data_IF_769283969443
#
_entry.id   IF_769283969443
#
_cell.length_a   1.000
_cell.length_b   1.000
_cell.length_c   1.000
_cell.angle_alpha   90.00
_cell.angle_beta   90.00
_cell.angle_gamma   90.00
#
_symmetry.space_group_name_H-M   'P 1'
#
loop_
_entity.id
_entity.type
_entity.pdbx_description
1 polymer ?
#
# COMPACT_ATOMS: atom_id res chain seq x y z
N UNK A 1 29.85 65.40 22.76
CA UNK A 1 29.58 64.76 23.47
C UNK A 1 28.00 64.32 24.11
N UNK A 2 27.23 65.50 24.66
CA UNK A 2 25.79 66.05 24.98
C UNK A 2 24.62 64.88 23.66
N UNK A 3 25.17 65.75 22.48
CA UNK A 3 24.60 65.04 21.06
C UNK A 3 24.35 63.68 20.73
N UNK A 4 25.13 63.10 20.72
CA UNK A 4 25.48 61.65 20.86
C UNK A 4 24.87 60.74 22.43
N UNK A 5 25.17 61.21 23.36
CA UNK A 5 24.21 60.50 24.41
C UNK A 5 22.78 60.60 23.83
N UNK A 6 21.89 61.72 23.59
CA UNK A 6 20.73 61.79 23.17
C UNK A 6 20.12 60.95 22.49
N UNK A 7 20.93 61.16 21.23
CA UNK A 7 20.65 59.74 19.98
C UNK A 7 20.64 58.15 20.54
N UNK A 8 21.37 58.22 20.97
CA UNK A 8 21.27 56.57 22.24
C UNK A 8 20.24 56.28 22.94
N UNK A 9 19.91 57.47 23.89
CA UNK A 9 18.80 57.37 24.62
C UNK A 9 17.00 57.20 23.51
N UNK A 10 17.69 58.07 22.62
CA UNK A 10 16.20 57.69 21.75
C UNK A 10 16.30 56.24 21.40
N UNK A 11 17.12 56.04 20.67
CA UNK A 11 17.04 54.89 19.63
C UNK A 11 16.62 53.41 20.91
N UNK A 12 17.18 53.62 22.28
CA UNK A 12 16.73 52.76 22.96
C UNK A 12 15.86 52.87 23.83
N UNK A 13 14.72 53.65 23.65
CA UNK A 13 13.45 53.94 23.92
C UNK A 13 12.53 53.68 22.75
N UNK A 14 13.47 53.70 21.01
CA UNK A 14 12.54 53.20 20.04
C UNK A 14 12.11 51.76 20.02
N UNK A 15 12.98 50.86 20.83
CA UNK A 15 13.63 49.61 20.88
C UNK A 15 12.81 48.73 22.09
N UNK A 16 11.62 49.68 22.68
CA UNK A 16 10.74 48.56 23.17
C UNK A 16 9.57 47.41 22.66
N UNK A 17 10.63 46.58 23.02
CA UNK A 17 9.51 45.63 22.79
C UNK A 17 8.02 45.40 23.02
N UNK A 18 7.58 45.61 22.69
CA UNK A 18 6.08 45.11 23.59
C UNK A 18 5.68 43.87 23.86
N UNK A 19 6.48 43.50 25.21
CA UNK A 19 6.03 42.27 25.54
C UNK A 19 4.87 41.98 25.80
N UNK A 20 3.97 41.31 24.81
CA UNK A 20 2.19 41.36 25.17
C UNK A 20 2.10 40.30 26.31
N UNK A 21 2.27 41.06 27.67
CA UNK A 21 2.04 39.43 28.79
C UNK A 21 0.85 39.35 28.86
N UNK A 22 0.24 37.77 28.62
CA UNK A 22 -0.66 37.22 28.77
C UNK A 22 -0.93 37.49 29.44
N UNK A 23 -2.84 38.68 29.50
CA UNK A 23 -3.64 38.66 30.74
C UNK A 23 -4.57 37.93 30.83
N UNK A 24 -4.58 37.92 32.38
CA UNK A 24 -5.04 36.48 32.94
C UNK A 24 -6.44 37.79 33.54
N UNK A 25 -7.98 36.72 32.82
CA UNK A 25 -8.97 37.53 33.53
C UNK A 25 -9.81 36.55 34.50
N UNK A 26 -10.13 37.06 35.81
CA UNK A 26 -10.96 35.75 36.55
C UNK A 26 -12.23 35.14 35.73
N UNK A 27 -12.45 34.61 35.84
CA UNK A 27 -14.25 34.08 35.04
C UNK A 27 -14.90 33.41 36.30
N UNK A 28 -15.50 34.32 36.78
CA UNK A 28 -16.40 33.87 38.37
C UNK A 28 -17.31 32.43 37.64
N UNK A 29 -17.79 32.45 36.84
CA UNK A 29 -18.39 31.10 36.26
C UNK A 29 -17.81 29.78 36.18
N UNK A 30 -16.15 29.74 36.14
CA UNK A 30 -15.71 29.00 35.94
C UNK A 30 -14.52 28.47 37.68
N UNK A 31 -14.61 30.36 38.42
CA UNK A 31 -14.16 30.10 39.34
C UNK A 31 -12.40 30.03 39.05
N UNK A 32 -11.84 30.20 38.03
CA UNK A 32 -10.70 30.16 37.64
C UNK A 32 -10.32 31.62 36.79
N UNK A 33 -8.93 32.07 36.94
CA UNK A 33 -8.07 32.85 36.01
C UNK A 33 -7.87 32.16 34.66
N UNK A 34 -8.70 33.07 33.25
CA UNK A 34 -8.34 32.65 32.00
C UNK A 34 -7.93 33.35 31.35
N UNK A 35 -6.72 32.79 30.43
CA UNK A 35 -6.25 33.83 29.30
C UNK A 35 -7.19 33.89 27.83
N UNK A 36 -7.95 34.93 28.06
CA UNK A 36 -9.07 34.92 27.19
C UNK A 36 -8.80 34.43 25.56
N UNK A 37 -7.05 34.92 25.21
CA UNK A 37 -6.68 34.49 23.90
C UNK A 37 -6.67 32.46 23.66
N UNK A 38 -6.23 32.20 25.20
CA UNK A 38 -6.00 30.80 25.21
C UNK A 38 -7.48 29.96 25.39
N UNK A 39 -8.53 30.43 26.10
CA UNK A 39 -9.76 30.05 26.70
C UNK A 39 -10.72 29.15 25.26
N UNK A 40 -11.03 27.88 26.02
CA UNK A 40 -12.39 27.52 24.83
C UNK A 40 -13.15 28.25 25.28
N UNK A 41 -13.83 28.41 23.59
CA UNK A 41 -15.20 28.60 23.66
C UNK A 41 -16.13 28.12 24.87
N UNK A 42 -17.10 28.56 25.02
CA UNK A 42 -17.96 28.38 26.17
C UNK A 42 -18.91 26.95 25.58
N UNK A 43 -19.38 26.72 24.02
CA UNK A 43 -19.83 25.42 23.50
C UNK A 43 -18.93 25.12 22.83
N UNK A 44 -18.84 23.58 22.17
CA UNK A 44 -18.24 22.79 21.53
C UNK A 44 -18.18 23.55 19.52
N UNK A 45 -19.68 23.82 19.86
CA UNK A 45 -20.23 24.34 18.57
C UNK A 45 -19.52 25.59 17.89
N UNK A 46 -19.52 26.72 18.95
CA UNK A 46 -18.83 27.95 18.97
C UNK A 46 -17.12 27.71 18.46
N UNK A 47 -16.17 26.14 19.66
CA UNK A 47 -15.32 26.20 19.52
C UNK A 47 -14.79 25.74 17.74
N UNK A 48 -15.86 24.43 17.17
CA UNK A 48 -15.33 24.20 16.08
C UNK A 48 -15.66 25.60 14.82
N UNK A 49 -16.61 25.82 15.06
CA UNK A 49 -16.67 27.38 14.15
C UNK A 49 -15.64 28.25 13.81
N UNK A 50 -15.29 28.38 15.51
CA UNK A 50 -13.80 29.70 15.51
C UNK A 50 -12.68 28.46 14.36
N UNK A 51 -12.33 27.42 15.35
CA UNK A 51 -11.63 26.47 14.14
C UNK A 51 -11.99 26.07 12.84
N UNK A 52 -12.77 26.03 12.36
CA UNK A 52 -12.94 26.02 10.98
C UNK A 52 -12.88 27.24 10.48
N UNK A 53 -13.25 28.40 10.76
CA UNK A 53 -12.40 29.74 10.36
C UNK A 53 -11.42 29.86 9.74
N UNK A 54 -10.43 29.17 10.87
CA UNK A 54 -9.10 29.15 10.89
C UNK A 54 -8.81 28.49 9.84
N UNK A 55 -8.77 27.44 9.42
CA UNK A 55 -9.08 26.06 8.42
C UNK A 55 -9.30 27.00 7.61
N UNK A 56 -9.76 28.02 7.23
CA UNK A 56 -10.77 28.43 6.38
C UNK A 56 -9.64 29.48 5.36
N UNK A 57 -9.45 30.05 6.68
CA UNK A 57 -8.43 31.32 6.56
C UNK A 57 -7.00 30.45 6.04
N UNK A 58 -6.77 29.35 5.86
CA UNK A 58 -5.57 28.71 5.81
C UNK A 58 -4.31 28.28 7.06
N UNK A 59 -5.04 28.93 8.13
CA UNK A 59 -4.01 29.13 9.35
C UNK A 59 -4.17 27.89 10.07
N UNK A 60 -3.29 26.72 9.32
CA UNK A 60 -3.71 25.23 9.93
C UNK A 60 -3.14 25.47 11.04
N UNK A 61 -1.90 25.82 11.71
CA UNK A 61 -0.98 25.60 12.93
C UNK A 61 -2.24 25.82 14.00
N UNK A 62 -2.67 27.09 13.71
CA UNK A 62 -3.90 27.63 15.27
C UNK A 62 -5.12 26.93 14.84
N UNK A 63 -5.54 26.79 13.78
CA UNK A 63 -6.53 25.57 13.25
C UNK A 63 -6.15 23.93 14.36
N UNK A 64 -5.70 23.35 14.02
CA UNK A 64 -4.87 22.65 14.60
C UNK A 64 -4.92 22.60 16.18
N UNK A 65 -4.23 23.79 16.76
CA UNK A 65 -4.48 23.71 17.79
C UNK A 65 -6.05 23.88 18.49
N UNK A 66 -6.33 24.53 17.89
CA UNK A 66 -8.39 24.67 18.59
C UNK A 66 -9.20 23.47 18.02
N UNK A 67 -8.69 22.69 16.97
CA UNK A 67 -9.65 21.66 17.36
C UNK A 67 -9.22 20.73 18.44
N UNK A 68 -7.60 20.25 18.29
CA UNK A 68 -7.71 19.16 18.91
C UNK A 68 -7.58 19.93 20.87
N UNK A 69 -8.07 21.28 20.91
CA UNK A 69 -8.93 22.18 21.93
C UNK A 69 -9.94 21.41 22.43
N UNK A 70 -10.80 21.59 21.46
CA UNK A 70 -12.14 21.16 21.30
C UNK A 70 -12.21 19.73 21.34
N UNK A 71 -11.19 18.40 21.33
CA UNK A 71 -11.61 16.84 21.43
C UNK A 71 -11.02 16.82 22.56
N UNK A 72 -9.97 17.56 23.45
CA UNK A 72 -9.93 17.56 24.76
C UNK A 72 -11.05 18.09 25.86
N UNK A 73 -11.64 19.29 25.82
CA UNK A 73 -12.57 19.74 27.06
C UNK A 73 -13.85 18.94 26.43
N UNK A 74 -14.16 18.29 25.02
CA UNK A 74 -15.98 18.28 24.57
C UNK A 74 -15.61 16.70 23.71
N UNK A 75 -15.13 15.85 24.59
CA UNK A 75 -14.58 14.67 23.95
C UNK A 75 -15.86 13.59 23.10
N UNK A 76 -17.06 13.66 23.49
CA UNK A 76 -18.18 13.27 23.62
C UNK A 76 -19.44 14.37 22.89
N UNK A 77 -18.91 15.60 21.98
CA UNK A 77 -19.61 16.14 21.08
C UNK A 77 -19.00 15.47 19.93
N UNK A 78 -20.67 15.89 19.31
CA UNK A 78 -20.74 15.51 17.97
C UNK A 78 -19.49 16.64 16.80
N UNK A 79 -18.96 17.47 17.04
CA UNK A 79 -17.97 18.45 16.87
C UNK A 79 -16.81 17.94 16.92
N UNK A 80 -16.42 16.73 17.58
CA UNK A 80 -15.33 16.46 18.27
C UNK A 80 -15.04 15.26 17.11
N UNK A 81 -15.78 14.53 16.33
CA UNK A 81 -15.66 13.93 15.23
C UNK A 81 -15.50 14.42 14.21
N UNK A 82 -15.91 15.55 14.15
CA UNK A 82 -15.68 16.93 13.03
C UNK A 82 -15.09 17.63 13.32
N UNK A 83 -14.04 17.83 14.39
CA UNK A 83 -12.58 18.25 14.45
C UNK A 83 -11.38 17.61 13.94
N UNK A 84 -11.94 15.73 14.54
CA UNK A 84 -11.11 15.01 14.02
C UNK A 84 -11.06 15.00 12.96
N UNK A 85 -11.98 14.93 12.18
CA UNK A 85 -12.07 14.73 10.41
C UNK A 85 -10.97 15.86 9.97
N UNK A 86 -11.45 17.22 10.32
CA UNK A 86 -10.57 18.20 9.56
C UNK A 86 -8.76 18.39 10.24
N UNK A 87 -8.41 17.74 11.30
CA UNK A 87 -6.79 17.43 11.95
C UNK A 87 -6.58 16.53 10.66
N UNK A 88 -7.57 15.38 9.70
CA UNK A 88 -7.61 14.83 8.93
C UNK A 88 -6.72 15.58 7.52
N UNK A 89 -8.24 16.57 7.37
CA UNK A 89 -8.11 16.91 6.13
C UNK A 89 -6.92 18.02 5.95
N UNK A 90 -6.28 18.59 7.36
CA UNK A 90 -5.13 19.45 7.18
C UNK A 90 -3.80 18.10 7.20
N UNK A 91 -3.51 17.82 7.26
CA UNK A 91 -2.49 16.73 7.62
C UNK A 91 -2.64 16.35 6.10
N UNK A 92 -3.84 16.07 5.10
CA UNK A 92 -3.70 15.94 3.90
C UNK A 92 -3.67 16.72 3.04
N UNK A 93 -4.07 18.17 3.15
CA UNK A 93 -3.52 19.17 2.28
C UNK A 93 -1.61 19.72 2.66
N UNK A 94 -1.54 18.97 4.07
CA UNK A 94 0.04 19.33 4.06
C UNK A 94 0.83 18.14 3.48
N UNK A 95 0.25 16.89 2.63
CA UNK A 95 1.44 16.17 1.91
C UNK A 95 1.28 15.14 2.82
N UNK A 96 1.12 14.95 4.73
CA UNK A 96 1.29 14.48 5.66
C UNK A 96 0.25 13.17 5.27
N UNK A 97 0.50 12.17 4.39
CA UNK A 97 -0.49 11.44 4.25
C UNK A 97 -0.72 10.52 5.29
N UNK A 98 0.34 9.81 6.06
CA UNK A 98 0.03 9.09 6.97
C UNK A 98 -0.21 9.17 8.59
N UNK A 99 -0.06 10.90 8.79
CA UNK A 99 -0.51 11.74 10.05
C UNK A 99 -2.22 11.82 9.42
N UNK A 100 -2.92 12.08 8.19
CA UNK A 100 -3.88 12.39 7.49
C UNK A 100 -4.87 10.52 7.98
N UNK A 101 -4.08 9.71 7.61
CA UNK A 101 -4.66 8.45 7.96
C UNK A 101 -4.47 8.22 9.37
N UNK A 102 -3.78 8.33 10.11
CA UNK A 102 -3.95 8.34 11.91
C UNK A 102 -5.35 9.27 11.97
N UNK A 103 -5.44 10.57 11.51
CA UNK A 103 -6.43 11.23 11.87
C UNK A 103 -7.58 10.54 11.84
N UNK A 104 -7.66 10.16 10.43
CA UNK A 104 -9.11 9.71 10.15
C UNK A 104 -9.46 8.26 10.81
N UNK A 105 -8.40 7.37 11.06
CA UNK A 105 -8.45 5.90 11.75
C UNK A 105 -9.19 6.60 13.10
N UNK A 106 -8.56 7.27 14.08
CA UNK A 106 -9.13 7.98 15.16
C UNK A 106 -10.77 8.08 15.24
N UNK A 107 -11.37 8.45 14.13
CA UNK A 107 -12.93 8.91 14.19
C UNK A 107 -13.48 7.03 13.97
N UNK A 108 -13.21 6.36 13.11
CA UNK A 108 -13.54 5.13 13.59
C UNK A 108 -13.37 4.48 14.65
N UNK A 109 -12.27 4.29 15.13
CA UNK A 109 -11.78 4.40 16.41
C UNK A 109 -12.79 4.01 17.92
N UNK A 110 -13.53 5.84 18.11
CA UNK A 110 -13.63 6.56 18.80
C UNK A 110 -15.06 7.07 18.48
N UNK A 111 -15.34 7.55 17.19
CA UNK A 111 -16.73 7.79 16.89
C UNK A 111 -17.31 7.31 15.83
N UNK A 112 -17.90 5.81 16.26
CA UNK A 112 -18.19 5.12 15.13
C UNK A 112 -19.10 5.09 14.63
N UNK A 113 -20.11 5.63 14.94
CA UNK A 113 -21.35 6.73 14.51
C UNK A 113 -21.19 7.70 13.63
N UNK A 114 -20.19 8.48 13.20
CA UNK A 114 -20.04 9.11 12.38
C UNK A 114 -20.41 8.84 10.78
N UNK A 115 -21.40 10.16 10.28
CA UNK A 115 -22.02 10.08 9.30
C UNK A 115 -20.86 9.83 8.40
N UNK A 116 -19.37 10.42 8.62
CA UNK A 116 -18.65 10.25 7.76
C UNK A 116 -17.28 8.89 7.41
N UNK A 117 -18.03 8.19 8.15
CA UNK A 117 -17.15 6.72 8.29
C UNK A 117 -16.69 6.10 6.42
N UNK A 118 -17.97 6.43 5.47
CA UNK A 118 -17.81 5.73 4.39
C UNK A 118 -16.73 6.59 3.72
N UNK A 119 -16.62 8.04 3.74
CA UNK A 119 -15.51 9.19 3.02
C UNK A 119 -14.69 9.02 3.62
N UNK A 120 -14.33 8.60 4.70
CA UNK A 120 -12.97 8.23 5.98
C UNK A 120 -12.45 6.88 4.83
N UNK A 121 -13.14 5.99 4.91
CA UNK A 121 -12.57 4.80 4.00
C UNK A 121 -12.54 5.02 2.87
N UNK A 122 -12.80 5.76 2.02
CA UNK A 122 -12.46 6.28 0.63
C UNK A 122 -11.36 6.93 0.70
N UNK A 123 -11.21 7.88 1.68
CA UNK A 123 -9.78 8.77 1.61
C UNK A 123 -8.44 7.46 2.40
N UNK A 124 -8.81 6.92 3.26
CA UNK A 124 -8.10 6.36 3.68
C UNK A 124 -6.82 5.35 2.38
N UNK A 125 -8.23 4.58 1.44
CA UNK A 125 -7.74 4.02 0.58
C UNK A 125 -7.14 4.50 -0.82
N UNK A 126 -7.44 5.95 -0.70
CA UNK A 126 -6.43 6.98 -1.68
C UNK A 126 -4.57 6.72 -1.31
N UNK A 127 -5.11 7.11 0.18
CA UNK A 127 -3.63 6.99 0.72
C UNK A 127 -3.11 6.37 0.68
N UNK A 128 -3.59 5.25 0.74
CA UNK A 128 -2.80 3.81 0.20
C UNK A 128 -2.40 3.60 -1.10
N UNK A 129 -3.34 4.12 -2.26
CA UNK A 129 -2.63 4.31 -3.58
C UNK A 129 -1.85 5.56 -3.40
N UNK A 130 -1.65 6.17 -3.00
CA UNK A 130 -0.58 7.22 -3.23
C UNK A 130 0.41 6.53 -2.57
N UNK A 131 0.62 5.78 -1.21
CA UNK A 131 1.94 5.01 -1.15
C UNK A 131 2.64 4.00 -2.08
N UNK A 132 1.18 3.06 -2.68
CA UNK A 132 1.62 2.24 -3.92
C UNK A 132 2.78 3.01 -4.88
N UNK A 133 1.76 4.11 -5.27
CA UNK A 133 2.65 5.03 -6.28
C UNK A 133 4.69 5.35 -6.22
N UNK A 134 4.71 5.21 -5.09
CA UNK A 134 6.15 5.85 -4.60
C UNK A 134 6.26 6.77 -3.56
N UNK A 135 5.03 7.02 -2.99
CA UNK A 135 4.98 8.22 -1.73
C UNK A 135 5.42 7.50 -0.72
N UNK A 136 6.62 7.94 -0.23
CA UNK A 136 7.11 7.81 1.31
C UNK A 136 6.80 8.61 2.30
N UNK A 137 6.62 7.55 3.63
CA UNK A 137 6.31 8.11 4.75
C UNK A 137 7.08 9.01 5.40
N UNK A 138 6.76 10.19 5.46
CA UNK A 138 7.79 11.14 5.77
C UNK A 138 8.05 11.22 7.79
N UNK A 139 8.86 11.72 8.20
CA UNK A 139 8.45 11.83 10.38
C UNK A 139 9.58 13.40 9.93
N UNK A 140 9.04 14.79 10.50
CA UNK A 140 9.95 16.08 10.43
C UNK A 140 10.41 16.20 8.90
N UNK A 141 10.13 15.81 8.10
CA UNK A 141 10.30 16.31 6.86
C UNK A 141 11.58 14.98 5.53
N UNK A 142 11.53 14.40 6.66
CA UNK A 142 12.62 13.25 5.98
C UNK A 142 11.84 12.09 5.97
N UNK A 143 12.43 11.08 4.77
CA UNK A 143 11.90 10.05 4.24
C UNK A 143 11.90 8.96 5.31
N UNK A 144 11.40 8.15 5.70
CA UNK A 144 11.43 6.95 7.25
C UNK A 144 11.60 5.65 6.18
N UNK A 145 12.84 4.98 6.29
CA UNK A 145 12.91 3.60 6.04
C UNK A 145 12.36 2.85 6.71
N UNK A 146 10.63 2.49 6.37
CA UNK A 146 9.51 1.82 6.96
C UNK A 146 9.14 0.91 6.38
N UNK A 147 8.57 0.24 6.53
CA UNK A 147 7.55 -0.89 5.66
C UNK A 147 6.62 -0.33 5.23
N UNK A 148 6.24 0.08 3.46
CA UNK A 148 5.48 0.25 2.98
C UNK A 148 4.01 0.75 3.35
N UNK A 149 2.97 1.95 4.13
CA UNK A 149 2.15 2.12 4.55
C UNK A 149 1.09 1.65 4.03
N UNK A 150 0.97 1.35 2.88
CA UNK A 150 -0.18 0.55 2.24
C UNK A 150 -0.55 -0.49 2.87
N UNK A 151 0.57 -1.41 3.37
CA UNK A 151 -0.35 -2.89 3.61
C UNK A 151 -1.19 -2.26 4.98
N UNK A 152 -0.37 -1.42 5.80
CA UNK A 152 -1.16 -0.96 7.20
C UNK A 152 -2.22 -0.63 6.76
N UNK A 153 -2.38 0.52 5.71
CA UNK A 153 -3.90 1.30 5.43
C UNK A 153 -4.96 0.21 4.88
N UNK A 154 -3.98 -0.63 4.08
CA UNK A 154 -4.84 -1.65 2.84
C UNK A 154 -5.81 -2.19 4.04
N UNK A 155 -5.29 -3.01 5.01
CA UNK A 155 -5.28 -4.04 5.51
C UNK A 155 -6.63 -3.37 6.45
N UNK A 156 -6.57 -1.97 7.08
CA UNK A 156 -7.43 -1.15 7.81
C UNK A 156 -8.84 -1.10 7.30
N UNK A 157 -8.03 -0.59 5.60
CA UNK A 157 -9.83 -0.36 5.14
C UNK A 157 -10.81 -1.64 4.41
N UNK A 158 -10.15 -3.26 4.53
CA UNK A 158 -11.10 -4.10 4.40
C UNK A 158 -11.22 -4.29 6.16
N UNK A 159 -10.74 -3.93 6.99
CA UNK A 159 -11.02 -4.68 8.28
C UNK A 159 -12.63 -3.37 8.74
N UNK A 160 -12.76 -2.29 8.33
CA UNK A 160 -13.32 -1.52 8.46
C UNK A 160 -14.21 -0.86 7.86
N UNK A 161 -14.54 -2.47 6.63
CA UNK A 161 -15.67 -2.03 5.69
C UNK A 161 -15.88 -3.29 4.54
N UNK A 162 -15.93 -4.59 5.57
CA UNK A 162 -15.41 -5.84 4.61
C UNK A 162 -16.41 -6.45 3.44
N UNK A 163 -17.78 -5.75 3.62
CA UNK A 163 -18.33 -5.72 2.77
C UNK A 163 -18.76 -4.51 1.95
N UNK A 164 -18.33 -3.05 2.41
CA UNK A 164 -18.11 -1.97 1.67
C UNK A 164 -17.31 -2.49 -0.04
N UNK A 165 -18.17 -1.77 -1.02
CA UNK A 165 -17.43 -1.37 -2.07
C UNK A 165 -16.56 -1.63 -2.60
N UNK A 166 -15.43 -1.35 -1.47
CA UNK A 166 -13.93 -0.72 -1.98
C UNK A 166 -13.33 -2.36 -1.34
N UNK A 167 -13.94 -3.10 -0.42
CA UNK A 167 -13.43 -3.72 -0.25
C UNK A 167 -12.45 -5.11 -1.10
N UNK A 168 -13.27 -5.58 -1.59
CA UNK A 168 -12.54 -6.56 -3.36
C UNK A 168 -11.51 -5.61 -3.53
N UNK A 169 -11.53 -4.44 -3.93
CA UNK A 169 -10.20 -4.07 -4.74
C UNK A 169 -9.16 -3.58 -3.35
N UNK A 170 -9.60 -3.43 -2.42
CA UNK A 170 -8.53 -3.11 -1.41
C UNK A 170 -7.60 -4.49 -1.19
N UNK A 171 -8.24 -5.15 -0.67
CA UNK A 171 -7.95 -6.69 -0.85
C UNK A 171 -6.99 -7.56 -2.06
N UNK A 172 -7.50 -7.12 -3.27
CA UNK A 172 -6.97 -7.29 -4.41
C UNK A 172 -5.28 -6.39 -4.96
N UNK A 173 -5.48 -5.15 -4.47
CA UNK A 173 -4.15 -4.05 -3.68
C UNK A 173 -3.18 -4.41 -2.88
N UNK A 174 -4.12 -4.90 -1.83
CA UNK A 174 -2.19 -5.61 -1.04
C UNK A 174 -1.89 -6.66 -1.10
N UNK A 175 -2.67 -7.73 -1.98
CA UNK A 175 -1.64 -8.71 -3.07
C UNK A 175 -0.78 -7.99 -3.38
N UNK A 176 -0.90 -7.18 -4.80
CA UNK A 176 -0.18 -6.63 -5.24
C UNK A 176 0.85 -5.72 -4.68
N UNK A 177 0.77 -5.03 -3.91
CA UNK A 177 2.08 -4.28 -2.79
C UNK A 177 2.88 -5.60 -2.51
N UNK A 178 2.13 -6.72 -1.86
CA UNK A 178 2.85 -7.38 -1.09
C UNK A 178 3.84 -8.51 -2.26
N UNK A 179 3.16 -8.38 -3.59
CA UNK A 179 3.74 -8.97 -4.38
C UNK A 179 4.71 -8.08 -5.45
N UNK A 180 5.11 -6.74 -5.22
CA UNK A 180 5.63 -6.51 -5.45
C UNK A 180 7.30 -5.80 -4.63
N UNK A 181 6.43 -6.10 -3.49
CA UNK A 181 7.69 -6.34 -2.15
C UNK A 181 8.51 -7.89 -2.29
N UNK A 182 8.13 -8.39 -3.01
CA UNK A 182 8.63 -10.14 -3.54
C UNK A 182 8.60 -10.86 -2.16
N UNK A 183 6.90 -10.12 -1.49
CA UNK A 183 6.45 -11.08 -0.12
C UNK A 183 5.42 -12.27 -1.21
N UNK A 184 5.71 -13.21 -2.31
CA UNK A 184 5.39 -13.91 -3.06
C UNK A 184 3.87 -14.65 -2.17
N UNK A 185 4.51 -15.15 -1.03
CA UNK A 185 3.58 -16.21 -0.10
C UNK A 185 2.42 -15.43 0.28
N UNK A 186 2.10 -14.30 0.83
CA UNK A 186 1.46 -13.64 1.42
C UNK A 186 0.62 -12.97 0.42
N UNK A 187 1.17 -12.64 -0.72
CA UNK A 187 0.50 -11.77 -1.91
C UNK A 187 -0.20 -12.96 -1.91
N UNK A 188 -0.02 -13.95 -2.50
CA UNK A 188 -0.86 -15.40 -2.93
C UNK A 188 -1.93 -15.60 -1.73
N UNK A 189 -1.80 -15.54 -0.44
CA UNK A 189 -2.80 -15.75 0.62
C UNK A 189 -4.20 -14.47 0.57
N UNK A 190 -3.32 -13.07 0.10
CA UNK A 190 -4.24 -12.03 -0.38
C UNK A 190 -4.93 -11.98 -1.17
N UNK A 191 -4.48 -12.62 -2.22
CA UNK A 191 -5.55 -13.02 -3.52
C UNK A 191 -6.30 -14.41 -3.45
N UNK A 192 -6.10 -14.91 -2.22
CA UNK A 192 -7.28 -16.54 -2.38
C UNK A 192 -7.98 -15.61 -1.48
N UNK A 193 -7.68 -14.63 -0.60
CA UNK A 193 -8.92 -13.75 0.16
C UNK A 193 -10.13 -12.86 -0.80
N UNK A 194 -9.45 -12.91 -2.14
CA UNK A 194 -10.19 -12.29 -2.55
C UNK A 194 -10.88 -13.18 -3.75
N UNK A 195 -10.64 -14.41 -3.83
CA UNK A 195 -11.51 -15.25 -4.30
C UNK A 195 -12.36 -15.75 -3.74
N UNK A 196 -11.95 -16.28 -2.19
CA UNK A 196 -13.08 -16.41 -1.07
C UNK A 196 -13.94 -16.08 -0.56
N UNK A 197 -13.45 -14.25 -0.07
CA UNK A 197 -14.54 -13.58 0.31
C UNK A 197 -15.34 -12.75 -0.64
N UNK A 198 -15.01 -12.75 -2.19
CA UNK A 198 -15.65 -11.79 -3.32
C UNK A 198 -15.60 -12.39 -4.06
N UNK A 199 -16.16 -14.04 -3.91
CA UNK A 199 -16.12 -14.38 -5.64
C UNK A 199 -16.44 -13.87 -6.92
N UNK A 200 -17.43 -13.14 -6.45
CA UNK A 200 -18.44 -12.13 -7.52
C UNK A 200 -17.50 -10.97 -8.22
N UNK A 201 -16.75 -10.66 -7.41
CA UNK A 201 -16.06 -9.06 -7.87
C UNK A 201 -15.35 -9.35 -9.03
N UNK A 202 -15.24 -8.23 -9.75
CA UNK A 202 -14.25 -8.36 -11.02
C UNK A 202 -12.53 -8.65 -10.60
N UNK A 203 -12.46 -8.65 -9.33
CA UNK A 203 -10.86 -8.43 -8.89
C UNK A 203 -11.00 -10.07 -8.49
N UNK A 204 -11.68 -11.14 -8.34
CA UNK A 204 -11.67 -12.22 -8.43
C UNK A 204 -10.87 -13.03 -9.36
N UNK A 205 -11.32 -13.00 -10.57
CA UNK A 205 -10.41 -12.99 -11.79
C UNK A 205 -9.05 -12.31 -12.15
N UNK A 206 -9.26 -11.71 -11.60
CA UNK A 206 -7.47 -10.77 -12.05
C UNK A 206 -6.95 -11.34 -10.87
N UNK A 207 -7.13 -11.93 -9.27
CA UNK A 207 -6.73 -12.52 -8.41
C UNK A 207 -6.32 -13.88 -8.72
N UNK A 208 -7.05 -14.43 -9.64
CA UNK A 208 -6.23 -15.85 -10.25
C UNK A 208 -5.32 -16.31 -10.86
N UNK A 209 -5.21 -14.91 -11.87
CA UNK A 209 -4.22 -14.56 -12.69
C UNK A 209 -3.04 -14.33 -11.48
N UNK A 210 -2.92 -13.59 -10.59
CA UNK A 210 -2.02 -12.91 -9.78
C UNK A 210 -1.42 -14.25 -9.25
N UNK A 211 -1.93 -15.17 -8.40
CA UNK A 211 -1.73 -16.06 -7.74
C UNK A 211 -0.84 -17.09 -8.55
N UNK A 212 -1.11 -17.33 -10.40
CA UNK A 212 -0.30 -17.79 -11.22
C UNK A 212 1.07 -17.16 -11.21
N UNK A 213 0.90 -15.71 -11.54
CA UNK A 213 2.49 -14.88 -11.75
C UNK A 213 2.88 -14.99 -10.31
N UNK A 214 2.30 -15.46 -8.91
CA UNK A 214 3.45 -14.99 -7.95
C UNK A 214 4.22 -16.52 -7.62
N UNK A 215 3.20 -17.67 -8.41
CA UNK A 215 3.96 -19.23 -8.12
C UNK A 215 5.44 -18.92 -9.39
N UNK A 216 5.12 -18.51 -10.67
CA UNK A 216 5.68 -18.09 -11.38
C UNK A 216 7.23 -17.22 -11.30
N UNK A 217 6.94 -16.41 -10.19
CA UNK A 217 8.37 -15.72 -9.86
C UNK A 217 8.88 -16.70 -8.50
N UNK A 218 8.34 -17.25 -7.86
CA UNK A 218 8.87 -18.43 -7.10
C UNK A 218 10.09 -19.52 -8.16
N UNK A 219 9.71 -19.69 -8.81
CA UNK A 219 10.23 -20.75 -10.31
C UNK A 219 11.69 -20.22 -10.25
N UNK A 220 12.43 -20.81 -9.99
CA UNK A 220 13.78 -20.95 -10.60
C UNK A 220 14.40 -21.15 -11.15
N UNK A 221 15.83 -20.75 -11.47
CA UNK A 221 16.27 -21.37 -13.08
C UNK A 221 16.24 -22.52 -13.12
N UNK A 222 16.34 -23.09 -14.63
CA UNK A 222 16.31 -24.31 -14.71
C UNK A 222 16.93 -25.58 -14.17
N UNK A 223 18.55 -25.12 -13.85
CA UNK A 223 19.08 -25.83 -13.11
C UNK A 223 18.73 -26.25 -11.25
N UNK A 224 17.41 -25.85 -11.02
CA UNK A 224 17.00 -26.14 -9.87
C UNK A 224 15.47 -26.91 -10.27
N UNK A 225 15.35 -27.44 -8.87
CA UNK A 225 13.61 -28.19 -9.07
C UNK A 225 12.30 -27.36 -9.63
N UNK A 226 12.08 -28.02 -10.54
CA UNK A 226 10.73 -27.51 -11.22
C UNK A 226 9.11 -27.42 -10.90
N UNK A 227 9.64 -28.38 -9.32
CA UNK A 227 8.33 -27.80 -9.19
C UNK A 227 6.97 -27.02 -8.94
N UNK A 228 7.96 -25.79 -8.58
CA UNK A 228 7.50 -24.50 -8.57
C UNK A 228 6.58 -23.99 -10.18
N UNK A 229 7.66 -24.51 -11.27
CA UNK A 229 7.52 -24.45 -12.06
C UNK A 229 6.53 -24.54 -13.08
N UNK A 230 6.12 -25.86 -12.42
CA UNK A 230 5.00 -26.83 -13.19
C UNK A 230 3.42 -26.24 -12.66
N UNK A 231 3.31 -26.05 -10.97
CA UNK A 231 2.49 -25.46 -9.93
C UNK A 231 2.22 -24.05 -11.33
N UNK A 232 2.91 -23.27 -11.56
CA UNK A 232 2.16 -21.80 -12.01
C UNK A 232 1.68 -22.17 -13.21
N UNK A 233 2.54 -23.15 -14.30
CA UNK A 233 2.04 -23.60 -15.29
C UNK A 233 0.36 -24.31 -15.64
N UNK A 234 0.26 -24.83 -14.32
CA UNK A 234 -1.15 -25.34 -14.17
C UNK A 234 -1.79 -24.50 -13.84
N UNK A 235 -1.97 -23.96 -12.90
CA UNK A 235 -2.10 -22.60 -12.90
C UNK A 235 -2.94 -21.41 -13.95
N UNK A 236 -2.05 -20.98 -14.71
CA UNK A 236 -2.09 -20.57 -15.65
C UNK A 236 -3.10 -21.08 -16.69
N UNK A 237 -2.82 -22.17 -17.22
CA UNK A 237 -3.36 -23.47 -18.04
C UNK A 237 -5.04 -23.86 -17.36
N UNK A 238 -5.62 -23.61 -16.12
CA UNK A 238 -6.13 -23.52 -15.25
C UNK A 238 -7.37 -22.40 -15.47
N UNK A 239 -6.60 -20.71 -15.70
CA UNK A 239 -6.66 -19.53 -15.43
C UNK A 239 -7.36 -19.44 -16.98
N UNK A 240 -6.80 -19.87 -17.91
CA UNK A 240 -7.36 -19.98 -19.60
C UNK A 240 -8.16 -20.84 -20.13
N UNK A 241 -8.50 -21.66 -19.73
CA UNK A 241 -9.94 -22.71 -19.76
C UNK A 241 -10.80 -22.24 -18.86
N UNK A 242 -10.69 -21.53 -17.64
CA UNK A 242 -11.96 -20.97 -16.90
C UNK A 242 -12.28 -19.68 -17.86
N UNK A 243 -11.31 -19.28 -18.26
CA UNK A 243 -11.74 -17.58 -18.83
C UNK A 243 -10.55 -17.33 -19.78
N UNK A 244 -11.14 -17.91 -21.34
CA UNK A 244 -10.67 -18.28 -22.53
C UNK A 244 -10.84 -16.49 -22.98
N UNK A 245 -11.69 -16.06 -22.84
CA UNK A 245 -11.98 -14.89 -23.59
C UNK A 245 -11.34 -13.40 -22.92
N UNK A 246 -10.59 -13.77 -21.71
CA UNK A 246 -10.66 -12.59 -20.70
C UNK A 246 -9.38 -12.03 -21.36
N UNK A 247 -8.99 -10.70 -21.37
CA UNK A 247 -7.87 -9.97 -21.84
C UNK A 247 -6.54 -10.39 -21.11
N UNK A 248 -6.13 -10.73 -19.71
CA UNK A 248 -5.37 -11.71 -19.19
C UNK A 248 -4.85 -13.35 -19.66
N UNK A 249 -6.03 -13.18 -20.44
CA UNK A 249 -5.74 -15.22 -20.95
C UNK A 249 -4.56 -14.91 -22.31
N UNK A 250 -4.28 -13.89 -23.00
CA UNK A 250 -3.16 -13.62 -23.57
C UNK A 250 -1.84 -13.51 -22.91
N UNK A 251 -1.68 -13.24 -22.06
CA UNK A 251 -0.51 -12.66 -20.41
C UNK A 251 -0.28 -14.49 -20.19
N UNK A 252 -1.37 -14.92 -19.91
CA UNK A 252 -1.33 -15.97 -19.26
C UNK A 252 -0.50 -17.01 -20.04
N UNK A 253 -1.35 -17.44 -21.53
CA UNK A 253 -0.86 -18.29 -22.64
C UNK A 253 0.93 -18.05 -22.59
N UNK A 254 1.37 -16.74 -22.80
CA UNK A 254 2.61 -15.76 -22.88
C UNK A 254 3.59 -16.29 -21.33
N UNK A 255 3.26 -16.69 -20.09
CA UNK A 255 3.67 -17.52 -19.51
C UNK A 255 3.63 -18.63 -19.29
N UNK A 256 2.32 -19.36 -19.99
CA UNK A 256 2.79 -20.96 -20.36
C UNK A 256 3.67 -21.09 -21.04
N UNK A 257 3.89 -20.53 -22.18
CA UNK A 257 5.24 -20.49 -22.78
C UNK A 257 6.43 -20.72 -22.59
N UNK A 258 6.50 -19.38 -22.27
CA UNK A 258 8.27 -19.29 -21.02
C UNK A 258 8.38 -20.21 -20.26
N UNK A 259 7.31 -20.96 -19.42
CA UNK A 259 7.26 -21.71 -18.34
C UNK A 259 7.66 -22.89 -18.99
N UNK A 260 6.93 -22.93 -20.39
CA UNK A 260 6.82 -24.64 -20.93
C UNK A 260 8.94 -24.92 -21.24
N UNK A 261 8.99 -23.68 -21.83
CA UNK A 261 10.84 -23.24 -22.81
C UNK A 261 11.05 -23.22 -21.16
N UNK A 262 11.41 -23.05 -20.19
CA UNK A 262 12.26 -22.99 -19.28
C UNK A 262 11.88 -24.50 -18.45
N UNK A 263 10.98 -25.10 -18.58
CA UNK A 263 11.26 -27.08 -18.38
C UNK A 263 11.96 -27.65 -19.07
N UNK A 264 11.85 -27.63 -20.71
CA UNK A 264 12.33 -28.13 -21.38
C UNK A 264 13.76 -27.75 -21.55
N UNK A 265 14.05 -26.73 -21.21
CA UNK A 265 15.81 -25.73 -20.82
C UNK A 265 16.04 -27.24 -20.01
N UNK A 266 15.25 -27.27 -18.68
CA UNK A 266 15.68 -27.93 -17.55
C UNK A 266 16.22 -29.77 -17.49
N UNK A 267 14.88 -30.31 -18.51
CA UNK A 267 15.41 -31.41 -19.20
C UNK A 267 16.71 -31.62 -19.97
N UNK A 268 16.52 -30.59 -20.83
CA UNK A 268 17.79 -30.66 -21.85
C UNK A 268 19.37 -30.39 -20.56
N UNK A 269 19.64 -29.42 -20.02
CA UNK A 269 20.48 -29.76 -18.99
C UNK A 269 20.61 -31.57 -18.74
N UNK A 270 19.48 -31.73 -17.96
CA UNK A 270 19.98 -33.11 -16.87
C UNK A 270 20.06 -33.97 -18.44
N UNK A 271 19.57 -34.47 -19.24
CA UNK A 271 19.88 -35.14 -20.64
C UNK A 271 21.32 -34.60 -20.90
N UNK A 272 21.40 -33.65 -20.89
CA UNK A 272 23.83 -33.32 -21.47
C UNK A 272 24.15 -33.81 -20.19
N UNK A 273 24.07 -33.73 -19.10
CA UNK A 273 24.58 -34.22 -17.82
C UNK A 273 24.72 -35.83 -17.88
N UNK A 274 24.05 -36.47 -18.09
CA UNK A 274 23.80 -38.06 -18.30
C UNK A 274 24.66 -38.34 -19.89
N UNK A 275 24.01 -37.28 -20.93
CA UNK A 275 25.08 -37.73 -22.06
C UNK A 275 26.98 -37.75 -21.64
N UNK A 276 27.34 -36.56 -20.85
CA UNK A 276 28.83 -36.65 -20.76
C UNK A 276 29.21 -38.19 -19.50
N UNK A 277 28.33 -38.04 -18.70
CA UNK A 277 28.57 -39.46 -17.53
C UNK A 277 28.68 -40.51 -18.89
N UNK A 278 28.10 -40.48 -20.29
CA UNK A 278 28.05 -41.53 -21.29
C UNK A 278 27.18 -42.75 -21.02
N UNK A 279 25.76 -42.14 -19.88
CA UNK A 279 24.74 -42.85 -19.74
C UNK A 279 23.73 -42.93 -20.83
N UNK A 280 23.99 -42.84 -22.13
CA UNK A 280 22.88 -42.96 -22.88
C UNK A 280 21.75 -43.54 -23.18
N UNK A 281 21.40 -44.35 -22.58
CA UNK A 281 19.72 -44.41 -21.75
C UNK A 281 19.07 -43.28 -21.09
N UNK A 282 19.56 -43.24 -20.35
CA UNK A 282 19.09 -41.79 -19.37
C UNK A 282 18.89 -40.54 -20.01
N UNK A 283 19.76 -40.16 -21.20
CA UNK A 283 19.90 -38.95 -21.80
C UNK A 283 19.00 -39.17 -22.44
N UNK A 284 18.49 -40.20 -23.32
CA UNK A 284 17.51 -40.47 -24.62
C UNK A 284 16.18 -40.04 -24.07
N UNK A 285 16.19 -40.88 -22.24
CA UNK A 285 15.01 -40.08 -21.68
C UNK A 285 14.32 -39.10 -21.94
N UNK A 286 15.15 -37.83 -21.41
CA UNK A 286 15.19 -36.68 -21.40
C UNK A 286 15.05 -36.23 -22.43
N UNK A 287 15.63 -36.36 -23.36
CA UNK A 287 15.84 -35.54 -24.70
C UNK A 287 14.35 -36.15 -25.52
N UNK A 288 13.99 -37.34 -25.38
CA UNK A 288 12.72 -38.04 -25.67
C UNK A 288 11.09 -37.31 -24.98
N UNK A 289 11.63 -37.07 -24.17
CA UNK A 289 10.66 -35.89 -23.27
C UNK A 289 10.69 -34.25 -23.47
N UNK A 290 11.66 -33.92 -23.90
CA UNK A 290 11.34 -32.50 -24.40
C UNK A 290 10.67 -32.87 -26.06
N UNK A 291 11.04 -33.65 -27.23
CA UNK A 291 10.43 -33.63 -27.98
C UNK A 291 8.91 -33.93 -28.65
N UNK A 292 8.60 -34.61 -27.34
CA UNK A 292 7.05 -35.25 -26.97
C UNK A 292 6.99 -34.29 -26.37
N UNK A 293 6.46 -33.37 -25.18
CA UNK A 293 5.81 -32.68 -24.21
C UNK A 293 6.53 -31.30 -24.62
N UNK A 294 7.13 -30.79 -24.80
CA UNK A 294 7.88 -29.46 -25.80
C UNK A 294 7.83 -28.89 -27.18
N UNK A 295 7.39 -29.44 -28.04
CA UNK A 295 7.33 -29.54 -29.10
C UNK A 295 8.12 -28.58 -30.05
N UNK A 296 7.59 -27.21 -29.51
CA UNK A 296 7.74 -25.73 -30.10
C UNK A 296 8.56 -24.77 -29.53
N UNK A 297 9.40 -25.64 -28.33
CA UNK A 297 10.52 -25.01 -27.47
C UNK A 297 11.91 -24.79 -28.37
N UNK A 298 12.49 -24.32 -28.48
CA UNK A 298 14.15 -24.04 -28.79
C UNK A 298 14.90 -25.42 -28.40
N UNK A 299 14.48 -25.65 -27.43
CA UNK A 299 15.27 -27.07 -26.93
C UNK A 299 14.72 -28.49 -27.42
N UNK A 300 13.38 -28.54 -28.47
CA UNK A 300 13.16 -30.08 -29.16
C UNK A 300 14.60 -29.67 -30.38
N UNK A 301 14.46 -28.88 -31.21
CA UNK A 301 15.45 -29.13 -32.54
C UNK A 301 17.14 -29.10 -31.78
N UNK A 302 17.58 -29.11 -30.44
CA UNK A 302 18.58 -29.20 -30.20
C UNK A 302 18.49 -30.64 -29.63
N UNK A 303 17.60 -31.41 -28.82
CA UNK A 303 17.29 -32.58 -28.29
C UNK A 303 17.30 -33.61 -29.24
N UNK A 304 16.58 -33.47 -30.62
CA UNK A 304 16.34 -34.17 -32.01
C UNK A 304 18.35 -34.02 -32.40
N UNK A 305 18.42 -33.25 -32.55
CA UNK A 305 20.11 -33.17 -33.15
C UNK A 305 21.18 -33.46 -32.18
N UNK A 306 20.85 -33.56 -30.84
CA UNK A 306 21.37 -34.60 -29.85
C UNK A 306 21.27 -36.06 -30.32
N UNK A 307 20.28 -36.46 -29.86
CA UNK A 307 19.77 -37.94 -30.38
C UNK A 307 20.52 -38.42 -31.36
N UNK A 308 20.21 -38.14 -32.76
CA UNK A 308 20.69 -38.32 -33.98
C UNK A 308 22.43 -38.17 -34.00
N UNK A 309 23.14 -37.72 -33.02
CA UNK A 309 24.82 -37.77 -32.72
C UNK A 309 24.92 -38.64 -31.92
N UNK A 310 23.87 -39.50 -31.12
CA UNK A 310 24.25 -40.26 -30.00
C UNK A 310 24.02 -42.10 -30.42
N UNK A 311 23.04 -41.86 -31.61
CA UNK A 311 22.74 -42.56 -32.51
C UNK A 311 23.88 -43.45 -33.52
N UNK A 312 24.75 -42.30 -33.80
CA UNK A 312 25.69 -42.34 -34.34
C UNK A 312 27.44 -43.08 -33.73
N UNK A 313 27.16 -42.98 -33.02
CA UNK A 313 27.94 -43.57 -31.85
C UNK A 313 28.09 -44.85 -31.39
N UNK A 314 26.97 -45.19 -31.50
CA UNK A 314 26.53 -46.63 -31.32
C UNK A 314 27.09 -47.67 -32.24
#
# INVERSE_FOLDING_TARGET
MKRIIMIYLVIFFGLSIQVAYPYWIWTPKVKKWVNPKTAIRPTPKEQFAFARSLYELKNYEEAKRELKKLIKSYPKALEAAESQYYLGLIEETQSNLYEAYLAYQKIIDKYPFSERIQEIIEREYKIAEAFMTGTKRKALGMALPVENPAIEILTKVIENSTYGPLASKAQYKLGLVLKGLMRYYEAEEAFNKVISNYPDSEWAKAAKFQIASCRAALSRGPDYDQGATGEAKDKFEEFVKEHPDAVLSRDAQKNIEDLKEKEAEANYNIARFYEKQKAYPAAKVYYDDIINNYPDSKWAAKALERLRVMEKRK
#
